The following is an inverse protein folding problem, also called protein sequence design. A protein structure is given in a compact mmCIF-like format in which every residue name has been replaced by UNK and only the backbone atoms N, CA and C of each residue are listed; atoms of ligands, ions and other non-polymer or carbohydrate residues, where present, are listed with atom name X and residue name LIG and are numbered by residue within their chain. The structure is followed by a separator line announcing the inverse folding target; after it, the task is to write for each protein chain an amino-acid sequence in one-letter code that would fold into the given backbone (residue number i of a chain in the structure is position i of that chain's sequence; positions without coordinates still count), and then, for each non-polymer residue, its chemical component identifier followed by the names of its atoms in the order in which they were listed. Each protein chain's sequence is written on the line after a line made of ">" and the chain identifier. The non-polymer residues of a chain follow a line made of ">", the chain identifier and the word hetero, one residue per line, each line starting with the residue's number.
data_IF_620729132390
#
_entry.id   IF_620729132390
#
_cell.length_a   1.000
_cell.length_b   1.000
_cell.length_c   1.000
_cell.angle_alpha   90.00
_cell.angle_beta   90.00
_cell.angle_gamma   90.00
#
_symmetry.space_group_name_H-M   'P 1'
#
loop_
_entity.id
_entity.type
_entity.pdbx_description
1 polymer ?
#
# COMPACT_ATOMS: atom_id res chain seq x y z
N UNK A 1 9.57 11.48 -2.01
CA UNK A 1 8.63 10.49 -1.44
C UNK A 1 8.73 9.25 -1.91
N UNK A 2 9.89 8.58 -1.11
CA UNK A 2 10.20 7.27 -1.46
C UNK A 2 8.58 5.93 -1.14
N UNK A 3 7.63 6.29 -1.59
CA UNK A 3 6.39 6.12 -1.44
C UNK A 3 5.79 4.92 -2.15
N UNK A 4 6.48 4.42 -3.02
CA UNK A 4 6.04 3.81 -4.45
C UNK A 4 6.96 2.71 -4.84
N UNK A 5 7.18 1.75 -3.80
CA UNK A 5 7.78 0.07 -4.66
C UNK A 5 7.24 -0.40 -5.89
N UNK A 6 7.49 0.28 -6.89
CA UNK A 6 6.37 0.04 -7.98
C UNK A 6 7.05 -1.44 -8.05
N UNK A 7 5.76 -2.21 -8.00
CA UNK A 7 6.31 -4.02 -8.33
C UNK A 7 6.60 -4.31 -9.74
N UNK A 8 6.39 -3.88 -10.56
CA UNK A 8 6.80 -3.43 -11.98
C UNK A 8 8.24 -3.46 -12.39
N UNK A 9 8.59 -2.52 -11.17
CA UNK A 9 10.00 -2.30 -11.89
C UNK A 9 11.20 -3.05 -10.94
N UNK A 10 10.58 -4.00 -10.16
CA UNK A 10 11.92 -4.76 -10.23
C UNK A 10 12.13 -5.77 -11.09
N UNK A 11 13.14 -6.21 -11.60
CA UNK A 11 13.86 -7.48 -11.87
C UNK A 11 13.45 -8.84 -11.36
N UNK A 12 13.10 -9.70 -12.76
CA UNK A 12 12.69 -10.99 -12.29
C UNK A 12 13.84 -11.71 -11.00
N UNK A 13 15.16 -11.36 -11.07
CA UNK A 13 15.64 -11.72 -10.45
C UNK A 13 16.25 -10.97 -9.10
N UNK A 14 15.91 -9.86 -8.78
CA UNK A 14 15.40 -9.22 -7.43
C UNK A 14 14.53 -9.46 -7.10
N UNK A 15 13.48 -9.85 -7.67
CA UNK A 15 12.47 -10.59 -7.18
C UNK A 15 12.55 -11.49 -6.37
N UNK A 16 13.10 -13.08 -7.00
CA UNK A 16 13.32 -14.11 -6.37
C UNK A 16 14.48 -13.79 -5.16
N UNK A 17 15.45 -12.84 -5.11
CA UNK A 17 16.21 -12.60 -4.19
C UNK A 17 15.31 -12.07 -3.16
N UNK A 18 14.75 -11.21 -3.15
CA UNK A 18 13.67 -11.16 -2.17
C UNK A 18 12.53 -12.39 -1.55
N UNK A 19 12.21 -12.63 -2.36
CA UNK A 19 11.57 -13.50 -1.85
C UNK A 19 12.12 -14.89 -1.04
N UNK A 20 13.00 -15.30 -1.62
CA UNK A 20 14.21 -15.83 -1.02
C UNK A 20 14.38 -15.18 0.27
N UNK A 21 15.11 -14.03 0.73
CA UNK A 21 15.12 -13.44 1.72
C UNK A 21 14.13 -13.03 2.72
N UNK A 22 12.98 -13.02 2.37
CA UNK A 22 11.75 -12.53 3.02
C UNK A 22 10.76 -13.97 3.31
N UNK A 23 10.83 -15.14 2.71
CA UNK A 23 10.44 -16.56 2.83
C UNK A 23 8.72 -16.30 2.66
N UNK A 24 8.91 -15.31 1.71
CA UNK A 24 6.78 -15.19 0.98
C UNK A 24 7.30 -14.45 -0.14
N UNK A 25 5.77 -15.17 -0.71
CA UNK A 25 5.40 -13.84 -1.94
C UNK A 25 5.65 -12.34 -2.07
N UNK A 26 6.56 -12.66 -2.93
CA UNK A 26 7.11 -10.24 -3.18
C UNK A 26 5.85 -10.03 -3.19
N UNK A 27 4.26 -10.55 -3.81
CA UNK A 27 3.14 -9.50 -3.65
C UNK A 27 2.62 -9.85 -2.41
N UNK A 28 2.54 -10.52 -1.70
CA UNK A 28 2.19 -10.35 -0.07
C UNK A 28 2.73 -9.42 0.85
N UNK A 29 4.19 -9.19 0.23
CA UNK A 29 5.26 -8.36 0.75
C UNK A 29 4.84 -6.73 1.35
N UNK A 30 3.77 -6.31 0.10
CA UNK A 30 2.95 -4.89 0.43
C UNK A 30 1.96 -4.97 1.33
N UNK A 31 1.27 -6.38 2.19
CA UNK A 31 0.44 -6.46 2.84
C UNK A 31 -0.98 -6.35 2.29
N UNK A 32 -1.79 -6.05 2.88
CA UNK A 32 -3.26 -5.88 2.18
C UNK A 32 -3.76 -4.68 1.81
N UNK A 33 -2.47 -4.22 1.07
CA UNK A 33 -3.04 -2.77 0.24
C UNK A 33 -3.60 -2.85 -0.85
N UNK A 34 -4.81 -3.83 -1.09
CA UNK A 34 -5.76 -3.92 -2.01
C UNK A 34 -6.37 -2.95 -2.48
N UNK A 35 -6.74 -1.86 -1.47
CA UNK A 35 -7.20 -0.44 -1.99
C UNK A 35 -6.40 0.21 -2.30
N UNK A 36 -5.03 0.24 -2.33
CA UNK A 36 -3.67 1.26 -3.06
C UNK A 36 -3.45 0.66 -4.20
N UNK A 37 -3.87 -0.89 -4.70
CA UNK A 37 -3.34 -1.77 -5.52
C UNK A 37 -4.52 -1.35 -7.02
N UNK A 38 -6.18 -1.69 -6.28
CA UNK A 38 -7.09 -1.18 -6.69
C UNK A 38 -7.43 0.27 -7.65
N UNK A 39 -6.38 1.19 -6.80
CA UNK A 39 -6.55 2.77 -6.56
C UNK A 39 -5.42 2.65 -8.01
N UNK A 40 -4.43 1.71 -7.93
CA UNK A 40 -3.26 2.33 -9.09
C UNK A 40 -2.76 3.38 -10.29
N UNK A 41 -4.34 3.28 -10.91
CA UNK A 41 -4.83 3.83 -12.32
C UNK A 41 -5.91 4.82 -11.98
N UNK A 42 -6.07 4.98 -10.34
CA UNK A 42 -6.70 5.67 -10.71
C UNK A 42 -6.44 7.46 -10.01
N UNK A 43 -6.73 8.60 -10.54
CA UNK A 43 -6.08 9.88 -10.25
C UNK A 43 -6.26 10.17 -8.61
N UNK A 44 -5.28 10.57 -8.14
CA UNK A 44 -5.28 10.72 -6.89
C UNK A 44 -6.63 11.44 -6.37
N UNK A 45 -7.03 11.10 -5.03
CA UNK A 45 -8.49 11.19 -4.65
C UNK A 45 -7.54 13.26 -4.05
N UNK A 46 -8.97 14.17 -4.27
CA UNK A 46 -8.25 15.12 -3.79
C UNK A 46 -7.96 15.71 -2.24
N UNK A 47 -6.94 16.76 -2.31
CA UNK A 47 -6.71 16.92 -1.12
C UNK A 47 -8.56 16.94 0.11
N UNK A 48 -7.95 16.22 1.58
CA UNK A 48 -9.75 16.64 2.17
C UNK A 48 -8.91 18.04 2.51
N UNK A 49 -10.53 18.77 2.25
CA UNK A 49 -10.32 20.18 2.69
C UNK A 49 -11.38 19.93 3.87
N UNK A 50 -10.48 20.70 4.64
CA UNK A 50 -10.24 20.67 5.92
C UNK A 50 -10.80 19.59 6.89
N UNK A 51 -10.17 19.49 7.93
CA UNK A 51 -10.37 18.33 9.06
C UNK A 51 -11.97 17.99 9.35
N UNK A 52 -12.40 17.03 8.51
CA UNK A 52 -13.41 16.17 8.66
C UNK A 52 -13.22 15.35 10.52
N UNK A 53 -14.29 16.63 11.44
CA UNK A 53 -14.68 15.62 12.48
C UNK A 53 -14.27 14.41 12.65
N UNK A 54 -14.20 13.83 12.53
CA UNK A 54 -14.27 12.53 12.94
C UNK A 54 -14.26 12.12 14.08
N UNK A 55 -16.18 11.96 14.68
CA UNK A 55 -16.68 11.24 15.87
C UNK A 55 -16.90 10.30 15.85
N UNK A 56 -15.34 10.28 16.91
CA UNK A 56 -15.10 8.42 17.13
C UNK A 56 -16.52 8.27 17.82
N UNK A 57 -17.45 7.46 17.60
CA UNK A 57 -18.45 6.94 18.33
C UNK A 57 -18.13 5.53 19.48
N UNK A 58 -16.85 5.21 18.94
CA UNK A 58 -16.03 4.21 19.74
C UNK A 58 -15.83 4.62 21.51
N UNK A 59 -15.93 4.09 22.24
CA UNK A 59 -16.01 4.18 23.86
C UNK A 59 -16.67 5.34 24.42
N UNK A 60 -18.23 5.00 24.75
CA UNK A 60 -18.95 4.91 25.96
C UNK A 60 -18.97 3.90 26.64
N UNK A 61 -17.86 3.27 27.94
CA UNK A 61 -18.14 2.17 28.60
C UNK A 61 -19.58 2.22 29.43
#
# INVERSE_FOLDING_TARGET
>A
EPGHAMPEAVTPQARATVEMLAGMPYESLWGNNNIGYLNRNKPAAPSLKDRAVLNSTYNRG
#
